data_IF_891919241566
#
_entry.id   IF_891919241566
#
_cell.length_a   1.000
_cell.length_b   1.000
_cell.length_c   1.000
_cell.angle_alpha   90.00
_cell.angle_beta   90.00
_cell.angle_gamma   90.00
#
_symmetry.space_group_name_H-M   'P 1'
#
loop_
_entity.id
_entity.type
_entity.pdbx_description
1 polymer ?
#
# COMPACT_ATOMS: atom_id res chain seq x y z
N UNK A 1 4.53 -4.36 -11.56
CA UNK A 1 3.64 -5.17 -11.10
C UNK A 1 3.58 -3.71 -9.39
N UNK A 2 2.59 -3.48 -8.81
CA UNK A 2 2.38 -2.85 -7.64
C UNK A 2 2.36 -3.51 -6.75
N UNK A 3 3.55 -3.36 -5.66
CA UNK A 3 3.64 -3.80 -4.58
C UNK A 3 2.98 -2.71 -3.23
N UNK A 4 2.49 -2.55 -2.59
CA UNK A 4 2.20 -2.09 -0.98
C UNK A 4 2.95 -2.53 -0.25
N UNK A 5 3.98 -1.72 1.05
CA UNK A 5 4.83 -2.01 1.73
C UNK A 5 4.36 -1.48 3.03
N UNK A 6 4.04 -2.34 4.01
CA UNK A 6 3.61 -1.67 5.10
C UNK A 6 4.49 -2.06 6.43
N UNK A 7 5.42 -0.99 7.08
CA UNK A 7 6.68 -1.06 7.71
C UNK A 7 5.93 -1.34 9.23
N UNK A 8 5.78 -2.32 9.75
CA UNK A 8 5.62 -2.68 11.06
C UNK A 8 3.75 -2.33 10.99
N UNK A 9 3.13 -2.79 10.54
CA UNK A 9 1.88 -2.13 10.66
C UNK A 9 1.79 -2.63 12.77
N UNK A 10 0.45 -1.55 13.07
CA UNK A 10 0.35 -1.99 14.73
C UNK A 10 -1.21 -2.50 14.39
N UNK A 11 -2.35 -1.85 13.92
CA UNK A 11 -3.85 -2.36 13.50
C UNK A 11 -3.88 -3.01 12.67
N UNK A 12 -4.79 -4.19 13.24
CA UNK A 12 -4.90 -5.13 12.88
C UNK A 12 -6.13 -4.63 11.42
N UNK A 13 -7.03 -4.13 12.12
CA UNK A 13 -8.40 -4.01 10.96
C UNK A 13 -7.69 -2.92 9.36
N UNK A 14 -6.49 -2.46 10.00
CA UNK A 14 -5.78 -1.43 9.01
C UNK A 14 -5.25 -1.91 8.44
N UNK A 15 -4.41 -3.59 8.25
CA UNK A 15 -3.84 -4.56 7.14
C UNK A 15 -4.92 -5.24 6.50
N UNK A 16 -5.87 -6.30 7.54
CA UNK A 16 -7.29 -6.74 6.94
C UNK A 16 -7.86 -5.67 5.66
N UNK A 17 -8.28 -4.49 6.01
CA UNK A 17 -8.92 -3.23 4.85
C UNK A 17 -7.77 -3.02 3.73
N UNK A 18 -6.76 -3.37 4.14
CA UNK A 18 -5.61 -3.49 2.91
C UNK A 18 -5.06 -4.24 2.13
N UNK A 19 -5.18 -5.26 2.80
CA UNK A 19 -5.47 -6.85 1.94
C UNK A 19 -6.50 -6.38 0.86
N UNK A 20 -8.09 -6.64 1.51
CA UNK A 20 -9.53 -5.96 0.53
C UNK A 20 -8.77 -5.16 -1.14
N UNK A 21 -8.20 -4.15 -0.53
CA UNK A 21 -7.75 -2.84 -1.74
C UNK A 21 -6.91 -3.61 -2.58
N UNK A 22 -5.47 -4.10 -2.03
CA UNK A 22 -4.91 -4.68 -2.73
C UNK A 22 -4.94 -5.80 -3.98
N UNK A 23 -6.11 -6.87 -3.22
CA UNK A 23 -7.07 -7.70 -4.11
C UNK A 23 -8.01 -7.41 -5.09
N UNK A 24 -8.20 -5.84 -4.92
CA UNK A 24 -8.69 -5.02 -5.65
C UNK A 24 -8.89 -4.27 -6.58
N UNK A 25 -7.32 -4.39 -6.46
CA UNK A 25 -6.43 -3.38 -7.48
C UNK A 25 -5.67 -4.58 -8.32
N UNK A 26 -5.33 -5.83 -7.83
CA UNK A 26 -4.06 -6.24 -8.10
C UNK A 26 -2.86 -6.16 -8.24
N UNK A 27 -2.47 -5.71 -6.46
CA UNK A 27 -1.23 -5.83 -6.01
C UNK A 27 -1.26 -6.34 -5.18
N UNK A 28 0.34 -6.57 -4.99
CA UNK A 28 1.13 -7.84 -3.94
C UNK A 28 1.15 -6.50 -2.46
N UNK A 29 0.92 -7.64 -1.51
CA UNK A 29 1.23 -6.92 0.00
C UNK A 29 2.38 -7.41 0.53
N UNK A 30 3.23 -6.25 0.51
CA UNK A 30 4.36 -6.64 1.84
C UNK A 30 4.33 -6.34 3.18
N UNK A 31 4.69 -7.11 4.60
CA UNK A 31 4.32 -7.07 5.73
C UNK A 31 5.92 -7.19 6.48
N UNK A 32 6.66 -5.86 6.76
CA UNK A 32 7.88 -6.30 8.16
C UNK A 32 7.56 -6.25 8.95
N UNK A 33 8.36 -7.13 9.51
CA UNK A 33 7.80 -7.58 11.31
C UNK A 33 8.73 -6.22 12.01
N UNK A 34 8.41 -6.28 13.39
CA UNK A 34 7.27 -6.79 13.56
C UNK A 34 6.20 -6.03 13.88
N UNK A 35 4.91 -6.58 13.90
CA UNK A 35 3.55 -6.46 14.07
C UNK A 35 3.11 -6.03 15.06
N UNK A 36 2.11 -5.10 15.36
CA UNK A 36 1.47 -4.79 16.95
C UNK A 36 0.19 -6.01 17.05
N UNK A 37 0.06 -6.64 16.18
CA UNK A 37 -0.90 -7.67 16.52
C UNK A 37 -0.93 -9.23 16.17
N UNK A 38 -1.07 -10.22 16.18
CA UNK A 38 -0.73 -11.63 15.70
C UNK A 38 -1.75 -11.86 14.44
N UNK A 39 -1.69 -12.51 13.29
CA UNK A 39 -2.02 -13.05 12.26
C UNK A 39 -3.73 -13.31 11.91
N UNK A 40 -3.74 -14.46 13.11
CA UNK A 40 -4.97 -15.29 14.10
C UNK A 40 -6.13 -13.73 14.57
N UNK A 41 -5.36 -12.79 14.16
CA UNK A 41 -6.08 -11.59 15.40
C UNK A 41 -7.77 -11.86 14.85
N UNK A 42 -8.76 -12.24 15.52
CA UNK A 42 -10.14 -12.10 14.88
C UNK A 42 -10.28 -10.59 14.09
N UNK A 43 -10.06 -9.67 14.80
CA UNK A 43 -10.25 -7.81 13.80
C UNK A 43 -9.66 -7.93 12.55
N UNK A 44 -8.43 -8.75 12.46
CA UNK A 44 -7.43 -8.91 11.60
C UNK A 44 -8.41 -9.89 10.13
N UNK A 45 -8.45 -11.09 10.41
CA UNK A 45 -9.59 -12.06 9.74
C UNK A 45 -10.83 -11.76 9.33
N UNK A 46 -11.60 -10.96 10.17
CA UNK A 46 -13.13 -10.21 9.54
C UNK A 46 -12.91 -8.96 8.79
N UNK A 47 -11.89 -8.21 9.01
CA UNK A 47 -11.57 -6.97 8.57
C UNK A 47 -11.46 -7.48 6.59
N UNK A 48 -10.23 -8.72 6.71
CA UNK A 48 -9.55 -9.28 5.43
C UNK A 48 -10.65 -10.29 4.58
N UNK A 49 -11.55 -10.78 5.53
CA UNK A 49 -12.70 -11.73 4.97
C UNK A 49 -11.99 -12.79 4.37
N UNK A 50 -12.16 -13.45 3.53
CA UNK A 50 -12.22 -14.43 1.65
C UNK A 50 -10.97 -13.91 1.23
N UNK A 51 -10.56 -12.51 1.17
CA UNK A 51 -9.57 -12.05 0.06
C UNK A 51 -7.87 -12.58 1.09
N UNK A 52 -7.89 -12.90 2.37
CA UNK A 52 -6.64 -13.48 2.58
C UNK A 52 -6.00 -14.85 1.76
N UNK A 53 -7.24 -15.20 1.07
CA UNK A 53 -7.05 -16.59 0.20
C UNK A 53 -6.77 -16.00 -1.00
N UNK A 54 -6.72 -14.59 -1.46
CA UNK A 54 -6.03 -14.43 -3.10
C UNK A 54 -5.45 -13.23 -3.06
N UNK A 55 -4.74 -12.69 -2.09
CA UNK A 55 -3.69 -11.98 -1.54
C UNK A 55 -2.45 -12.96 -1.89
N UNK A 56 -1.53 -12.16 -2.80
CA UNK A 56 -0.42 -12.25 -2.65
C UNK A 56 0.27 -11.51 -1.64
N UNK A 57 0.46 -12.12 -0.19
CA UNK A 57 0.85 -11.60 1.17
C UNK A 57 2.37 -11.89 1.39
N UNK A 58 3.47 -11.32 1.49
CA UNK A 58 5.01 -11.48 1.87
C UNK A 58 5.41 -11.03 2.69
N UNK A 59 6.01 -11.48 4.25
CA UNK A 59 6.44 -11.18 4.86
C UNK A 59 8.15 -11.46 4.84
N UNK A 60 8.10 -10.02 5.62
CA UNK A 60 9.83 -9.98 5.67
C UNK A 60 10.35 -9.57 7.21
N UNK A 61 11.35 -10.55 7.48
CA UNK A 61 12.12 -10.33 9.11
C UNK A 61 12.14 -9.16 10.13
N UNK A 62 12.51 -8.03 8.83
CA UNK A 62 12.97 -6.61 8.92
C UNK A 62 13.02 -6.11 7.72
N UNK A 63 13.08 -4.54 8.22
CA UNK A 63 13.36 -3.73 6.70
C UNK A 63 14.56 -4.32 5.56
N UNK A 64 15.68 -4.86 6.10
CA UNK A 64 16.77 -4.63 5.70
C UNK A 64 17.06 -5.73 4.57
N UNK A 65 16.05 -6.91 5.03
CA UNK A 65 15.98 -7.92 4.66
C UNK A 65 14.69 -7.70 3.18
N UNK A 66 13.58 -6.93 3.56
CA UNK A 66 12.92 -6.42 2.64
C UNK A 66 13.50 -5.45 1.24
N UNK A 67 14.34 -4.65 1.87
CA UNK A 67 15.26 -3.56 1.21
C UNK A 67 16.16 -4.75 0.11
N UNK A 68 16.92 -5.87 0.63
CA UNK A 68 17.24 -6.34 -0.28
C UNK A 68 17.08 -7.54 -1.15
N UNK A 69 15.13 -7.84 -0.79
CA UNK A 69 14.36 -8.35 -2.04
C UNK A 69 13.84 -7.33 -3.41
N UNK A 70 14.39 -5.93 -3.21
CA UNK A 70 13.83 -5.29 -4.18
C UNK A 70 14.79 -5.30 -5.76
N UNK A 71 13.97 -5.66 -6.89
CA UNK A 71 14.60 -6.37 -7.93
C UNK A 71 15.42 -4.31 -8.19
N UNK A 72 16.77 -4.21 -8.75
CA UNK A 72 17.52 -3.29 -8.84
C UNK A 72 16.77 -2.13 -9.46
N UNK A 73 15.75 -2.22 -10.75
CA UNK A 73 15.15 -1.26 -11.86
C UNK A 73 13.56 -1.03 -10.99
N UNK A 74 13.30 -1.61 -10.19
CA UNK A 74 11.90 -1.15 -9.32
C UNK A 74 12.29 0.38 -8.58
N UNK A 75 11.01 1.03 -8.90
CA UNK A 75 10.31 2.53 -8.65
C UNK A 75 10.14 2.33 -7.06
N UNK A 76 10.51 2.83 -6.37
CA UNK A 76 10.05 2.87 -4.59
C UNK A 76 10.17 4.54 -4.07
N UNK A 77 8.51 4.52 -3.57
CA UNK A 77 8.36 5.68 -3.09
C UNK A 77 8.23 5.30 -1.68
N UNK A 78 8.31 6.02 -0.48
CA UNK A 78 8.19 6.24 0.52
C UNK A 78 6.85 7.21 1.35
N UNK A 79 5.73 6.82 1.84
CA UNK A 79 4.81 7.20 1.81
C UNK A 79 4.62 8.40 2.93
N UNK A 80 4.73 9.49 3.42
CA UNK A 80 4.83 10.04 4.68
C UNK A 80 3.79 11.50 4.55
N UNK A 81 3.89 11.82 5.65
CA UNK A 81 3.32 13.27 5.82
C UNK A 81 4.12 14.34 5.52
N UNK A 82 5.56 13.99 6.03
CA UNK A 82 6.54 14.70 5.51
C UNK A 82 7.23 14.51 4.35
N UNK A 83 6.61 14.13 3.36
CA UNK A 83 6.78 13.78 1.52
C UNK A 83 6.95 15.43 1.03
N UNK A 84 8.56 15.29 0.14
CA UNK A 84 8.42 16.27 -0.72
C UNK A 84 8.09 16.51 -2.16
N UNK A 85 7.06 15.34 -2.29
CA UNK A 85 6.74 15.12 -3.88
C UNK A 85 4.97 14.86 -3.58
N UNK A 86 4.62 15.27 -4.34
CA UNK A 86 2.74 15.23 -4.54
C UNK A 86 2.82 13.69 -5.42
N UNK A 87 2.12 13.33 -5.16
CA UNK A 87 1.48 11.70 -5.74
C UNK A 87 1.35 11.75 -7.40
N UNK A 88 1.52 12.82 -8.00
CA UNK A 88 1.66 12.68 -9.12
C UNK A 88 3.05 12.62 -9.72
N UNK A 89 3.81 12.82 -8.90
CA UNK A 89 5.67 12.31 -9.26
C UNK A 89 5.78 10.76 -9.02
N UNK A 90 4.76 9.91 -8.81
CA UNK A 90 5.02 8.60 -9.32
C UNK A 90 4.25 8.29 -10.24
N UNK A 91 5.64 7.80 -11.03
CA UNK A 91 6.24 7.40 -12.40
C UNK A 91 5.51 6.22 -13.01
N UNK A 92 4.76 6.21 -13.85
CA UNK A 92 4.08 5.35 -14.72
C UNK A 92 5.47 4.23 -14.88
N UNK A 93 5.29 3.17 -14.51
CA UNK A 93 5.91 1.70 -14.41
C UNK A 93 6.43 1.65 -16.03
N UNK A 94 7.58 1.36 -16.51
CA UNK A 94 7.66 1.12 -18.07
C UNK A 94 8.21 -0.12 -18.10
N UNK A 95 7.48 -0.76 -19.09
CA UNK A 95 7.59 -2.36 -19.62
C UNK A 95 7.34 -3.86 -17.98
N UNK A 96 7.97 -3.76 -17.52
CA UNK A 96 8.23 -5.29 -16.35
C UNK A 96 8.59 -4.14 -14.84
N UNK A 97 8.63 -2.75 -14.96
CA UNK A 97 9.13 -2.67 -13.83
C UNK A 97 7.94 -2.32 -12.65
N UNK A 98 8.52 -2.65 -11.12
CA UNK A 98 8.21 -2.97 -10.33
C UNK A 98 7.54 -1.36 -9.75
N UNK A 99 6.83 -1.24 -9.14
CA UNK A 99 6.64 0.15 -8.33
C UNK A 99 6.25 -0.37 -6.72
N UNK A 100 7.21 0.18 -6.21
CA UNK A 100 6.95 -0.37 -4.15
C UNK A 100 6.69 1.23 -3.64
N UNK A 101 5.38 0.88 -2.88
CA UNK A 101 5.05 1.91 -1.89
C UNK A 101 5.06 1.83 -0.47
N UNK A 102 5.86 2.52 -0.20
CA UNK A 102 6.17 1.86 1.31
C UNK A 102 5.75 2.95 2.54
N UNK A 103 4.80 2.12 3.31
CA UNK A 103 4.13 3.14 4.28
C UNK A 103 4.96 2.17 5.61
N UNK A 104 4.44 3.73 6.52
CA UNK A 104 4.63 3.74 7.53
C UNK A 104 3.86 2.92 8.95
N UNK A 105 4.26 2.86 9.87
CA UNK A 105 3.07 2.02 10.80
C UNK A 105 1.95 3.32 11.04
N UNK A 106 1.31 2.92 11.91
CA UNK A 106 0.58 3.91 12.10
C UNK A 106 0.35 5.13 13.28
N UNK A 107 1.24 4.87 14.38
CA UNK A 107 1.56 5.75 15.39
C UNK A 107 2.73 6.43 15.05
N UNK A 108 4.29 6.19 14.62
CA UNK A 108 5.70 6.49 14.43
C UNK A 108 5.79 6.76 13.44
N UNK A 109 5.06 6.16 11.81
CA UNK A 109 5.73 6.39 10.77
C UNK A 109 6.40 5.80 9.82
N UNK A 110 7.63 5.86 9.03
CA UNK A 110 8.65 5.71 8.89
C UNK A 110 9.88 6.01 9.74
N UNK A 111 10.71 5.29 10.43
CA UNK A 111 11.58 5.58 10.79
C UNK A 111 12.65 7.15 10.17
N UNK A 112 12.96 8.07 11.04
CA UNK A 112 13.59 9.37 10.50
C UNK A 112 15.14 9.08 9.59
N UNK A 113 15.56 7.83 9.84
CA UNK A 113 16.89 7.58 9.04
C UNK A 113 16.36 7.12 8.03
N UNK A 114 15.07 6.29 7.98
CA UNK A 114 14.58 5.36 6.09
C UNK A 114 14.10 7.07 5.43
N UNK A 115 13.41 7.81 6.12
CA UNK A 115 12.95 8.77 5.28
C UNK A 115 13.96 9.98 5.11
N UNK A 116 14.95 10.20 5.42
CA UNK A 116 16.66 11.10 5.19
C UNK A 116 16.90 10.45 4.08
N UNK A 117 17.20 9.25 4.17
CA UNK A 117 17.86 8.87 3.41
C UNK A 117 17.55 8.56 1.81
N UNK A 118 16.08 8.88 1.71
CA UNK A 118 15.43 8.91 0.73
C UNK A 118 13.97 9.53 0.41
N UNK A 119 14.63 11.04 0.80
CA UNK A 119 14.21 12.41 0.87
C UNK A 119 13.15 12.41 -0.67
N UNK A 120 14.26 12.57 -1.78
CA UNK A 120 13.69 12.39 -2.99
C UNK A 120 12.45 11.70 -3.36
N UNK A 121 12.40 10.84 -2.87
CA UNK A 121 11.53 9.71 -3.24
C UNK A 121 10.17 9.96 -2.18
N UNK A 122 10.08 10.75 -1.66
CA UNK A 122 9.23 10.91 -0.70
C UNK A 122 8.29 11.46 -1.10
N UNK A 123 6.43 11.15 -0.69
CA UNK A 123 5.08 11.34 -1.24
C UNK A 123 4.50 11.59 -0.18
N UNK A 124 4.06 12.70 -0.35
CA UNK A 124 2.20 13.48 0.48
C UNK A 124 1.68 13.60 -0.13
N UNK A 125 0.31 12.92 0.55
CA UNK A 125 -0.98 13.36 0.16
C UNK A 125 -1.74 14.46 0.52
N UNK A 126 -2.30 15.39 -0.10
CA UNK A 126 -2.30 16.64 -0.08
C UNK A 126 -3.68 16.35 1.12
N UNK A 127 -3.79 16.71 2.31
CA UNK A 127 -4.75 17.23 3.39
C UNK A 127 -4.91 18.41 3.64
N UNK A 128 -6.46 18.47 4.63
CA UNK A 128 -6.69 19.51 5.28
C UNK A 128 -5.70 20.14 6.23
N UNK A 129 -5.47 21.43 6.77
CA UNK A 129 -4.37 21.81 7.91
C UNK A 129 -5.09 21.43 9.09
N UNK A 130 -6.44 20.97 9.17
CA UNK A 130 -7.06 20.75 10.22
C UNK A 130 -6.34 19.26 11.35
N UNK A 131 -5.90 18.47 10.28
CA UNK A 131 -6.03 16.80 10.48
C UNK A 131 -4.55 16.65 10.17
N UNK A 132 -4.19 15.85 11.10
CA UNK A 132 -2.13 15.20 11.09
C UNK A 132 -2.28 13.94 9.91
N UNK A 133 -2.80 13.50 9.27
CA UNK A 133 -2.84 12.71 9.08
C UNK A 133 -4.08 11.82 8.17
N UNK A 134 -4.16 11.25 7.31
CA UNK A 134 -5.57 10.14 6.62
C UNK A 134 -5.01 8.60 7.33
N UNK A 135 -6.34 7.90 7.79
CA UNK A 135 -6.30 6.40 7.98
C UNK A 135 -5.32 5.69 6.76
N UNK A 136 -4.24 4.76 7.12
CA UNK A 136 -3.55 3.42 6.78
C UNK A 136 -4.03 3.36 5.49
N UNK A 137 -5.33 2.44 5.54
CA UNK A 137 -5.59 1.69 5.09
C UNK A 137 -6.44 3.11 3.52
N UNK A 138 -6.86 4.11 3.94
CA UNK A 138 -7.52 5.08 2.68
C UNK A 138 -6.40 6.02 2.47
N UNK A 139 -4.91 5.71 2.89
CA UNK A 139 -4.04 6.08 2.17
C UNK A 139 -3.74 5.32 0.71
N UNK A 140 -3.38 3.91 0.94
CA UNK A 140 -3.24 3.16 0.43
C UNK A 140 -4.03 2.89 -0.70
N UNK A 141 -5.66 3.24 -0.43
CA UNK A 141 -6.72 2.99 -1.72
C UNK A 141 -6.73 4.30 -2.43
N UNK A 142 -6.37 5.68 -1.81
CA UNK A 142 -6.00 7.01 -3.04
C UNK A 142 -4.89 6.20 -3.65
N UNK A 143 -3.43 6.08 -3.55
CA UNK A 143 -2.57 5.96 -3.85
C UNK A 143 -3.04 4.70 -5.12
N UNK A 144 -3.25 3.74 -4.76
CA UNK A 144 -3.65 2.59 -5.47
C UNK A 144 -4.32 3.12 -6.92
N UNK A 145 -5.89 3.88 -6.65
CA UNK A 145 -6.51 4.49 -7.33
C UNK A 145 -6.04 5.07 -8.23
N UNK A 146 -4.98 6.13 -8.31
CA UNK A 146 -3.98 7.00 -8.53
C UNK A 146 -3.28 6.54 -9.44
N UNK A 147 -2.66 5.68 -9.19
CA UNK A 147 -1.76 4.81 -10.38
C UNK A 147 -2.30 3.99 -11.11
N UNK A 148 -3.87 3.08 -10.63
CA UNK A 148 -5.02 3.15 -11.52
C UNK A 148 -5.21 3.56 -12.60
N UNK A 149 -5.39 4.89 -12.54
CA UNK A 149 -5.83 5.99 -13.41
C UNK A 149 -4.60 6.38 -14.53
N UNK A 150 -3.39 6.19 -13.48
CA UNK A 150 -2.32 6.51 -14.72
C UNK A 150 -1.80 5.25 -15.78
N UNK A 151 -2.71 4.20 -15.10
CA UNK A 151 -2.24 3.07 -15.98
C UNK A 151 -3.30 3.03 -17.07
N UNK A 152 -3.94 3.86 -17.34
CA UNK A 152 -5.88 3.55 -17.60
C UNK A 152 -6.63 2.19 -17.49
N UNK A 153 -6.80 1.99 -16.41
CA UNK A 153 -7.56 0.85 -15.55
C UNK A 153 -6.88 -0.50 -15.72
N UNK A 154 -5.48 -0.88 -16.79
CA UNK A 154 -5.31 -2.01 -16.98
C UNK A 154 -5.16 -3.30 -15.99
N UNK A 155 -6.37 -4.21 -16.38
CA UNK A 155 -6.43 -5.16 -16.12
C UNK A 155 -7.62 -4.95 -14.80
N UNK A 156 -8.01 -4.03 -14.59
CA UNK A 156 -9.32 -3.83 -13.64
C UNK A 156 -10.48 -3.95 -14.32
N UNK A 157 -11.59 -4.54 -13.66
CA UNK A 157 -13.04 -4.28 -14.30
C UNK A 157 -13.71 -2.74 -14.31
N UNK A 158 -14.20 -2.25 -15.60
CA UNK A 158 -14.65 -0.94 -15.72
C UNK A 158 -16.07 -1.17 -15.32
N UNK A 159 -16.68 -2.28 -15.69
CA UNK A 159 -17.94 -2.87 -15.92
C UNK A 159 -18.29 -4.17 -14.87
N UNK A 160 -19.71 -3.95 -14.47
CA UNK A 160 -19.50 -5.20 -13.76
C UNK A 160 -19.59 -6.61 -14.32
N UNK A 161 -18.30 -7.56 -13.60
CA UNK A 161 -18.23 -8.79 -14.27
C UNK A 161 -19.14 -9.54 -14.44
N UNK A 162 -20.38 -9.70 -13.41
CA UNK A 162 -21.10 -10.57 -13.68
C UNK A 162 -22.72 -10.56 -14.07
N UNK A 163 -22.75 -9.41 -15.00
CA UNK A 163 -24.17 -8.55 -15.59
C UNK A 163 -25.25 -8.84 -14.35
N UNK A 164 -24.90 -8.16 -13.26
CA UNK A 164 -26.14 -8.42 -12.41
C UNK A 164 -26.71 -7.12 -12.69
N UNK A 165 -28.20 -7.44 -13.08
CA UNK A 165 -29.04 -6.10 -13.23
C UNK A 165 -29.38 -5.68 -11.56
N UNK A 166 -29.18 -4.39 -11.78
CA UNK A 166 -29.71 -3.73 -10.72
C UNK A 166 -30.93 -4.48 -10.02
N UNK A 167 -31.49 -4.85 -8.98
CA UNK A 167 -32.47 -5.11 -8.84
C UNK A 167 -33.67 -3.97 -8.58
N UNK A 168 -34.24 -4.07 -8.99
CA UNK A 168 -35.32 -3.20 -8.95
C UNK A 168 -36.09 -2.60 -8.18
#
# INVERSE_FOLDING_TARGET
MIHIVLYQPQIPQNAGNIIRTCVGFNAILHMIKPYGFVLSNSKFTRSALDYLKKIKLIEHIDYDDFISSIPKRSLVYYITRYGRNLPEKIEKPFGKQNIYLIFGCETKGLPKKVLNDNIKKTIRIPISKDIRCLNLSNCVAILLYQIAIKNGYKNLAILEPNNIKYPK
#
